data_IF_233737676651
#
_entry.id   IF_233737676651
#
_cell.length_a   1.000
_cell.length_b   1.000
_cell.length_c   1.000
_cell.angle_alpha   90.00
_cell.angle_beta   90.00
_cell.angle_gamma   90.00
#
_symmetry.space_group_name_H-M   'P 1'
#
loop_
_entity.id
_entity.type
_entity.pdbx_description
1 polymer ?
#
# COMPACT_ATOMS: atom_id res chain seq x y z
N UNK A 1 5.15 9.65 5.48
CA UNK A 1 4.03 8.46 6.16
C UNK A 1 2.29 9.02 6.23
N UNK A 2 1.56 8.28 6.07
CA UNK A 2 0.05 8.39 6.33
C UNK A 2 -0.12 8.42 6.97
N UNK A 3 -1.93 8.94 7.93
CA UNK A 3 -2.37 8.81 9.57
C UNK A 3 -3.65 7.55 8.70
N UNK A 4 -3.32 6.11 8.95
CA UNK A 4 -4.55 4.84 8.39
C UNK A 4 -5.49 5.08 8.81
N UNK A 5 -7.05 4.68 8.77
CA UNK A 5 -7.99 4.05 9.35
C UNK A 5 -7.87 3.86 11.04
N UNK A 6 -6.81 3.43 11.37
CA UNK A 6 -6.34 2.94 12.50
C UNK A 6 -5.42 3.41 13.94
N UNK A 7 -5.73 4.79 13.53
CA UNK A 7 -5.00 5.78 13.96
C UNK A 7 -3.43 5.87 14.00
N UNK A 8 -3.01 4.58 12.89
CA UNK A 8 -1.37 4.71 12.70
C UNK A 8 -1.02 5.42 12.03
N UNK A 9 0.50 5.69 11.79
CA UNK A 9 1.30 6.38 10.82
C UNK A 9 2.10 5.16 10.05
N UNK A 10 2.03 5.15 8.48
CA UNK A 10 2.44 4.02 7.54
C UNK A 10 2.79 4.84 6.51
N UNK A 11 3.62 4.04 5.61
CA UNK A 11 4.20 4.58 4.44
C UNK A 11 3.05 4.38 4.01
N UNK A 12 2.22 5.34 2.66
CA UNK A 12 1.37 5.25 1.79
C UNK A 12 1.44 4.18 0.67
N UNK A 13 0.17 3.14 0.79
CA UNK A 13 0.56 1.95 -0.31
C UNK A 13 -0.95 0.91 -0.08
N UNK A 14 -0.97 0.40 -0.97
CA UNK A 14 -2.22 -0.53 -0.93
C UNK A 14 -1.81 -1.89 -1.75
N UNK A 15 -3.21 -2.26 -2.75
CA UNK A 15 -3.47 -3.15 -3.18
C UNK A 15 -2.52 -3.26 -4.76
N UNK A 16 -1.47 -4.33 -5.41
CA UNK A 16 -1.80 -3.87 -6.64
C UNK A 16 -2.60 -4.04 -7.58
N UNK A 17 -2.93 -3.50 -8.57
CA UNK A 17 -4.52 -3.77 -9.09
C UNK A 17 -4.57 -4.65 -10.46
N UNK A 18 -5.05 -5.37 -10.89
CA UNK A 18 -5.33 -6.31 -12.11
C UNK A 18 -4.34 -5.18 -13.42
N UNK A 19 -3.50 -5.90 -13.94
CA UNK A 19 -2.95 -5.14 -15.15
C UNK A 19 -1.69 -3.82 -14.60
N UNK A 20 -1.80 -3.51 -12.88
CA UNK A 20 -0.51 -2.42 -13.03
C UNK A 20 0.50 -3.44 -12.30
N UNK A 21 2.06 -2.87 -12.82
CA UNK A 21 2.83 -3.18 -12.29
C UNK A 21 3.06 -2.33 -10.76
N UNK A 22 4.33 -2.77 -9.91
CA UNK A 22 4.82 -2.50 -8.82
C UNK A 22 4.47 -0.89 -8.39
N UNK A 23 5.32 -0.25 -10.17
CA UNK A 23 5.74 1.01 -10.00
C UNK A 23 4.36 2.10 -10.07
N UNK A 24 3.54 1.48 -10.71
CA UNK A 24 2.20 1.90 -11.08
C UNK A 24 1.06 2.23 -10.02
N UNK A 25 1.45 0.85 -8.95
CA UNK A 25 0.44 0.92 -7.45
C UNK A 25 0.91 2.17 -6.74
N UNK A 26 2.26 1.88 -6.54
CA UNK A 26 3.21 2.83 -5.10
C UNK A 26 2.53 4.35 -5.97
N UNK A 27 2.52 4.59 -7.47
CA UNK A 27 2.47 6.16 -7.89
C UNK A 27 1.01 6.72 -7.60
N UNK A 28 0.29 5.76 -8.05
CA UNK A 28 -1.19 5.71 -7.59
C UNK A 28 -1.51 5.97 -6.19
N UNK A 29 -1.47 5.15 -5.33
CA UNK A 29 -1.48 4.66 -3.97
C UNK A 29 -0.94 6.24 -3.27
N UNK A 30 0.31 6.68 -3.32
CA UNK A 30 1.06 7.70 -2.95
C UNK A 30 -0.31 8.86 -3.19
N UNK A 31 -0.65 9.48 -4.41
CA UNK A 31 -1.27 10.26 -5.06
C UNK A 31 -2.21 10.49 -4.21
N UNK A 32 -3.50 9.49 -4.82
CA UNK A 32 -4.70 8.77 -3.68
C UNK A 32 -4.86 9.53 -2.02
N UNK A 33 -3.40 8.97 -1.28
CA UNK A 33 -3.33 9.14 0.33
C UNK A 33 -2.86 10.34 0.49
N UNK A 34 -1.92 11.15 -0.48
CA UNK A 34 -1.39 12.63 0.49
C UNK A 34 -0.95 13.41 -1.13
N UNK A 35 -2.18 13.25 -2.06
CA UNK A 35 -1.98 14.31 -3.12
C UNK A 35 -0.52 14.37 -4.03
N UNK A 36 0.49 13.78 -3.30
CA UNK A 36 1.95 13.94 -3.99
C UNK A 36 1.82 13.21 -5.74
N UNK A 37 2.96 14.19 -6.25
CA UNK A 37 3.02 13.02 -7.61
C UNK A 37 4.70 12.68 -7.53
N UNK A 38 4.89 11.41 -7.51
CA UNK A 38 6.62 10.72 -6.71
C UNK A 38 7.04 10.28 -8.38
N UNK A 39 8.00 9.99 -7.98
CA UNK A 39 9.42 9.03 -8.97
C UNK A 39 9.25 8.44 -8.16
N UNK A 40 9.71 6.48 -8.58
CA UNK A 40 9.68 5.88 -7.95
C UNK A 40 11.50 5.34 -7.95
N UNK A 41 11.90 5.06 -6.97
CA UNK A 41 13.72 4.46 -6.65
C UNK A 41 13.60 3.61 -7.10
N UNK A 42 14.87 2.31 -6.76
CA UNK A 42 15.07 1.00 -6.24
C UNK A 42 14.59 0.59 -5.33
N UNK A 43 14.20 -0.91 -5.69
CA UNK A 43 13.47 -1.21 -4.26
C UNK A 43 14.27 -1.48 -3.21
N UNK A 44 14.30 -1.54 -2.23
CA UNK A 44 14.75 -1.32 -0.91
C UNK A 44 14.80 -2.42 -0.15
N UNK A 45 13.55 -3.29 0.00
CA UNK A 45 13.05 -4.24 0.95
C UNK A 45 12.13 -5.10 0.24
N UNK A 46 12.06 -6.36 0.26
CA UNK A 46 10.71 -7.16 0.10
C UNK A 46 10.37 -8.02 1.62
N UNK A 47 8.66 -7.45 1.98
CA UNK A 47 8.60 -8.20 3.42
C UNK A 47 7.34 -8.92 2.61
N UNK A 48 7.49 -10.04 3.43
CA UNK A 48 6.34 -10.79 3.23
C UNK A 48 5.23 -10.98 4.99
N UNK A 49 4.41 -10.53 4.91
CA UNK A 49 3.69 -10.51 6.76
C UNK A 49 2.79 -11.93 6.14
N UNK A 50 2.46 -13.06 7.27
CA UNK A 50 1.42 -13.85 7.16
C UNK A 50 0.97 -13.25 8.46
N UNK A 51 -0.42 -13.51 7.58
CA UNK A 51 -1.58 -12.80 8.68
C UNK A 51 -2.18 -14.45 9.55
N UNK A 52 -2.28 -14.61 10.82
CA UNK A 52 -2.80 -15.65 10.88
C UNK A 52 -4.54 -15.04 10.93
N UNK A 53 -5.81 -15.28 9.89
CA UNK A 53 -7.27 -15.32 9.94
C UNK A 53 -7.56 -16.15 11.43
N UNK A 54 -8.21 -15.19 11.94
CA UNK A 54 -9.39 -15.32 13.11
C UNK A 54 -10.54 -14.34 12.92
N UNK A 55 -11.21 -14.01 11.56
CA UNK A 55 -12.38 -13.59 11.48
C UNK A 55 -13.18 -13.91 10.70
N UNK A 56 -14.41 -14.38 10.86
CA UNK A 56 -15.40 -14.56 10.48
C UNK A 56 -15.58 -13.73 9.16
N UNK A 57 -15.34 -14.16 7.58
CA UNK A 57 -15.92 -13.45 6.88
C UNK A 57 -17.01 -13.86 6.36
N UNK A 58 -17.77 -13.05 6.56
CA UNK A 58 -19.43 -13.69 5.83
C UNK A 58 -19.46 -12.80 4.26
N UNK A 59 -19.49 -13.80 3.90
CA UNK A 59 -19.89 -12.98 1.81
C UNK A 59 -21.39 -12.67 1.87
#
# INVERSE_FOLDING_TARGET
>A
MVNNKHSTWSLPGGAVEIGETLEQAVIRETKEETGLVIEVGSIIAVIMKRFSQNRDITV
#
